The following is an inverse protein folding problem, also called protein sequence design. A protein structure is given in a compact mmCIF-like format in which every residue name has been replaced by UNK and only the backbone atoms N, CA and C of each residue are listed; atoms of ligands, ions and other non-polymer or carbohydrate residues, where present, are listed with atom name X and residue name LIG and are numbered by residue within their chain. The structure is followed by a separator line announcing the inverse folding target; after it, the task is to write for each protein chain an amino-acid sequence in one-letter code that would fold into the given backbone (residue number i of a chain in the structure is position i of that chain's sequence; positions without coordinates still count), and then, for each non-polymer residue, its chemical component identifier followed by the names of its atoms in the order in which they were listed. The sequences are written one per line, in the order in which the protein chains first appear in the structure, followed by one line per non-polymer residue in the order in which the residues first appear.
data_IF_256098395094
#
_entry.id   IF_256098395094
#
_cell.length_a   1.000
_cell.length_b   1.000
_cell.length_c   1.000
_cell.angle_alpha   90.00
_cell.angle_beta   90.00
_cell.angle_gamma   90.00
#
_symmetry.space_group_name_H-M   'P 1'
#
loop_
_entity.id
_entity.type
_entity.pdbx_description
1 polymer ?
#
# COMPACT_ATOMS: atom_id res chain seq x y z
N UNK A 1 12.85 9.76 -26.08
CA UNK A 1 13.14 8.72 -25.04
C UNK A 1 13.43 8.85 -24.06
N UNK A 2 12.17 8.66 -23.15
CA UNK A 2 11.89 8.47 -21.80
C UNK A 2 11.40 7.19 -21.45
N UNK A 3 12.75 6.28 -20.65
CA UNK A 3 12.64 5.17 -20.11
C UNK A 3 12.16 5.34 -19.08
N UNK A 4 11.27 4.75 -18.91
CA UNK A 4 10.25 4.45 -17.40
C UNK A 4 11.13 3.76 -16.41
N UNK A 5 11.68 4.00 -15.50
CA UNK A 5 12.44 3.30 -14.44
C UNK A 5 11.26 2.32 -13.66
N UNK A 6 11.74 1.21 -13.80
CA UNK A 6 11.06 0.64 -12.86
C UNK A 6 11.79 0.19 -11.21
N UNK A 7 11.06 0.86 -10.53
CA UNK A 7 10.62 1.36 -9.46
C UNK A 7 11.48 0.24 -7.61
N UNK A 8 10.90 -1.36 -8.27
CA UNK A 8 11.29 -2.21 -7.54
C UNK A 8 12.41 -3.17 -8.06
N UNK A 9 13.42 -1.93 -8.20
CA UNK A 9 14.68 -2.66 -8.76
C UNK A 9 15.17 -4.41 -7.29
N UNK A 10 15.54 -5.19 -8.07
CA UNK A 10 15.45 -6.50 -7.00
C UNK A 10 15.04 -7.33 -6.95
N UNK A 11 14.17 -6.83 -7.58
CA UNK A 11 12.34 -7.46 -7.56
C UNK A 11 11.94 -8.38 -8.87
N UNK A 12 11.54 -9.78 -8.78
CA UNK A 12 10.80 -9.53 -10.23
C UNK A 12 10.01 -8.98 -10.83
N UNK A 13 9.46 -8.72 -12.22
CA UNK A 13 8.71 -7.75 -12.79
C UNK A 13 7.00 -8.51 -12.66
N UNK A 14 5.87 -7.49 -12.23
CA UNK A 14 4.87 -7.49 -11.75
C UNK A 14 4.36 -6.28 -13.09
N UNK A 15 3.16 -6.63 -13.31
CA UNK A 15 2.13 -5.30 -13.87
C UNK A 15 2.20 -4.52 -12.61
N UNK A 16 1.44 -4.74 -12.16
CA UNK A 16 1.31 -3.43 -10.63
C UNK A 16 2.14 -3.39 -10.67
N UNK A 17 3.64 -3.51 -10.30
CA UNK A 17 4.83 -2.81 -9.86
C UNK A 17 5.17 -1.78 -11.24
N UNK A 18 4.74 -2.12 -12.31
CA UNK A 18 4.64 -1.45 -13.59
C UNK A 18 3.88 -0.02 -13.43
N UNK A 19 2.82 -0.48 -13.20
CA UNK A 19 2.04 0.75 -13.13
C UNK A 19 2.34 1.80 -11.91
N UNK A 20 2.84 1.37 -10.96
CA UNK A 20 2.93 1.93 -9.75
C UNK A 20 4.51 2.80 -10.08
N UNK A 21 5.49 2.18 -10.81
CA UNK A 21 6.46 2.78 -11.28
C UNK A 21 6.11 4.22 -12.55
N UNK A 22 5.25 3.98 -13.77
CA UNK A 22 5.10 4.83 -14.56
C UNK A 22 3.89 6.13 -13.54
N UNK A 23 3.19 5.76 -12.97
CA UNK A 23 3.09 6.85 -12.03
C UNK A 23 3.94 7.48 -11.35
N UNK A 24 5.00 7.20 -10.54
CA UNK A 24 5.77 7.19 -10.02
C UNK A 24 6.89 7.68 -10.74
N UNK A 25 7.65 7.58 -11.83
CA UNK A 25 8.13 8.28 -13.36
C UNK A 25 7.47 9.95 -13.84
N UNK A 26 5.66 9.77 -13.51
CA UNK A 26 5.41 11.18 -14.19
C UNK A 26 5.27 11.96 -13.04
N UNK A 27 5.15 11.55 -11.77
CA UNK A 27 5.32 12.41 -10.86
C UNK A 27 6.83 12.96 -10.38
N UNK A 28 7.47 12.04 -10.73
CA UNK A 28 9.08 13.28 -10.70
C UNK A 28 9.33 13.77 -11.82
N UNK A 29 8.83 13.74 -12.97
CA UNK A 29 8.65 14.64 -14.31
C UNK A 29 8.29 15.64 -13.93
N UNK A 30 6.68 15.56 -13.72
CA UNK A 30 6.11 16.53 -13.49
C UNK A 30 6.41 17.39 -11.98
N UNK A 31 6.65 17.09 -11.20
CA UNK A 31 6.77 17.17 -9.80
C UNK A 31 8.11 17.57 -8.74
N UNK A 32 9.09 16.94 -9.82
CA UNK A 32 10.35 16.67 -9.44
C UNK A 32 10.92 15.67 -8.13
N UNK A 33 9.76 15.19 -7.72
CA UNK A 33 9.46 14.87 -6.67
C UNK A 33 8.35 13.47 -6.61
N UNK A 34 8.96 12.48 -5.98
CA UNK A 34 7.45 10.74 -6.01
C UNK A 34 6.70 11.16 -5.10
N UNK A 35 5.95 10.15 -5.16
CA UNK A 35 4.38 9.60 -3.96
C UNK A 35 5.38 9.35 -2.90
N UNK A 36 4.99 9.60 -1.74
CA UNK A 36 5.51 8.80 -0.33
C UNK A 36 5.18 7.79 -0.55
N UNK A 37 4.22 7.10 -1.00
CA UNK A 37 3.91 5.43 -0.44
C UNK A 37 4.38 4.68 -1.62
N UNK A 38 5.16 5.09 -2.74
CA UNK A 38 5.66 4.26 -3.52
C UNK A 38 7.37 4.67 -3.31
N UNK A 39 8.38 3.70 -3.67
CA UNK A 39 9.43 3.68 -3.33
C UNK A 39 10.36 4.93 -4.71
N UNK A 40 11.20 5.69 -4.07
CA UNK A 40 11.82 6.29 -5.35
C UNK A 40 12.91 5.61 -5.78
N UNK A 41 13.64 6.19 -7.40
CA UNK A 41 14.71 5.66 -7.99
C UNK A 41 16.07 6.58 -6.90
N UNK A 42 17.08 6.14 -6.91
CA UNK A 42 18.06 6.55 -6.36
C UNK A 42 18.75 7.84 -6.59
N UNK A 43 18.47 8.56 -5.63
CA UNK A 43 19.07 9.74 -6.13
C UNK A 43 17.82 10.80 -6.14
N UNK A 44 16.52 10.51 -6.09
CA UNK A 44 15.44 10.98 -6.13
C UNK A 44 14.58 11.12 -4.60
N UNK A 45 14.27 12.03 -4.48
CA UNK A 45 13.40 12.40 -3.27
C UNK A 45 12.09 12.23 -3.50
N UNK A 46 11.49 11.97 -2.11
CA UNK A 46 9.67 11.93 -2.02
C UNK A 46 9.29 13.24 -1.53
N UNK A 47 7.69 13.68 -2.52
CA UNK A 47 7.24 15.23 -2.04
C UNK A 47 7.05 15.19 -0.42
N UNK A 48 7.41 16.32 -0.26
CA UNK A 48 7.47 16.60 1.88
C UNK A 48 5.77 17.53 1.79
N UNK A 49 5.26 16.58 3.02
CA UNK A 49 4.23 17.11 3.15
C UNK A 49 3.99 18.55 3.17
N UNK A 50 5.25 19.03 4.16
CA UNK A 50 5.50 20.37 4.59
C UNK A 50 5.75 21.96 3.65
N UNK A 51 5.96 20.73 2.41
CA UNK A 51 6.61 22.10 1.31
C UNK A 51 4.83 21.93 0.43
N UNK A 52 4.17 23.32 0.54
CA UNK A 52 3.20 23.65 0.04
C UNK A 52 3.37 23.38 -1.82
N UNK A 53 4.04 23.73 -2.09
CA UNK A 53 4.46 23.51 -3.33
C UNK A 53 4.23 22.33 -4.31
N UNK A 54 5.30 21.66 -3.74
CA UNK A 54 5.23 19.92 -4.17
C UNK A 54 3.86 19.49 -3.64
N UNK A 55 3.02 19.49 -2.63
CA UNK A 55 2.39 19.02 -1.85
C UNK A 55 1.04 19.41 -3.32
N UNK A 56 0.59 20.82 -3.31
CA UNK A 56 -0.17 21.29 -4.49
C UNK A 56 0.33 20.76 -5.82
N UNK A 57 1.39 20.56 -6.24
CA UNK A 57 1.74 19.20 -7.76
C UNK A 57 1.16 18.33 -7.63
N UNK A 58 1.77 17.50 -6.48
CA UNK A 58 0.92 16.06 -6.50
C UNK A 58 -0.56 16.20 -6.05
N UNK A 59 -1.42 16.80 -5.15
CA UNK A 59 -2.44 16.57 -5.10
C UNK A 59 -3.47 17.00 -6.70
N UNK A 60 -2.80 17.96 -7.71
CA UNK A 60 -3.38 17.97 -9.17
C UNK A 60 -3.02 17.35 -10.02
N UNK A 61 -1.75 16.92 -9.52
CA UNK A 61 -1.20 15.92 -10.43
C UNK A 61 -2.38 14.70 -10.44
N UNK A 62 -2.49 13.75 -9.32
CA UNK A 62 -3.15 13.00 -9.11
C UNK A 62 -4.49 13.12 -9.82
N UNK A 63 -5.31 14.39 -9.32
CA UNK A 63 -6.71 15.00 -9.91
C UNK A 63 -7.03 14.78 -11.26
N UNK A 64 -5.93 14.83 -11.65
CA UNK A 64 -5.37 15.43 -13.97
C UNK A 64 -5.51 13.43 -14.13
N UNK A 65 -4.44 12.74 -13.47
CA UNK A 65 -4.77 11.63 -14.12
C UNK A 65 -4.76 10.24 -13.53
N UNK A 66 -5.43 10.73 -12.07
CA UNK A 66 -5.82 9.75 -11.41
C UNK A 66 -4.95 8.78 -10.84
N UNK A 67 -5.45 8.29 -9.57
CA UNK A 67 -4.37 7.67 -8.74
C UNK A 67 -3.61 6.33 -9.71
N UNK A 68 -2.76 5.55 -9.32
CA UNK A 68 -1.98 4.89 -10.16
C UNK A 68 -2.84 3.60 -10.38
N UNK A 69 -4.20 3.66 -9.75
CA UNK A 69 -5.13 2.52 -10.32
C UNK A 69 -5.69 2.48 -12.03
N UNK A 70 -6.01 4.06 -12.27
CA UNK A 70 -6.28 4.15 -13.11
C UNK A 70 -5.18 5.07 -14.17
N UNK A 71 -4.39 4.67 -14.22
CA UNK A 71 -2.88 5.12 -15.34
C UNK A 71 -3.34 4.62 -16.87
N UNK A 72 -4.09 3.42 -16.95
CA UNK A 72 -4.05 3.07 -18.02
C UNK A 72 -5.34 3.92 -18.90
N UNK A 73 -5.94 4.52 -18.41
CA UNK A 73 -6.98 5.32 -19.09
C UNK A 73 -6.42 6.91 -19.04
N UNK A 74 -5.38 7.30 -18.59
CA UNK A 74 -4.72 8.85 -18.55
C UNK A 74 -3.30 8.63 -18.94
N UNK A 75 -2.70 7.34 -19.12
CA UNK A 75 -1.12 7.40 -19.22
C UNK A 75 -1.15 6.66 -20.57
N UNK A 76 -1.34 7.18 -21.95
CA UNK A 76 -1.01 6.22 -23.38
C UNK A 76 -0.06 5.49 -23.04
N UNK A 77 1.12 6.31 -22.57
CA UNK A 77 2.55 5.80 -22.80
C UNK A 77 2.95 5.26 -21.71
N UNK A 78 1.92 4.56 -21.19
CA UNK A 78 2.41 3.23 -19.98
C UNK A 78 2.30 2.26 -20.63
N UNK A 79 3.17 1.28 -21.19
CA UNK A 79 3.35 -0.15 -21.74
C UNK A 79 3.42 -0.57 -20.77
N UNK A 80 2.52 -1.53 -20.05
CA UNK A 80 3.01 -2.24 -18.91
C UNK A 80 2.16 -3.85 -19.12
N UNK A 81 2.78 -4.89 -19.49
CA UNK A 81 2.72 -6.45 -19.93
C UNK A 81 2.14 -7.30 -18.83
N UNK A 82 1.52 -8.12 -19.26
CA UNK A 82 1.30 -9.09 -18.08
C UNK A 82 2.84 -9.82 -18.01
N UNK A 83 3.14 -10.54 -17.17
CA UNK A 83 4.41 -11.69 -16.62
C UNK A 83 3.81 -12.82 -17.48
N UNK A 84 5.23 -13.20 -18.05
CA UNK A 84 4.61 -14.86 -18.27
C UNK A 84 4.38 -15.76 -17.33
N UNK A 85 5.79 -15.14 -16.66
CA UNK A 85 5.21 -16.20 -15.38
C UNK A 85 4.89 -15.58 -13.56
N UNK A 86 3.80 -16.02 -12.69
CA UNK A 86 3.24 -15.39 -11.82
C UNK A 86 3.28 -16.44 -10.52
N UNK A 87 3.22 -16.02 -9.32
CA UNK A 87 3.04 -17.02 -8.54
C UNK A 87 1.36 -16.74 -7.70
N UNK A 88 0.20 -17.13 -8.01
CA UNK A 88 -1.30 -17.13 -7.15
C UNK A 88 -1.04 -17.36 -5.84
N UNK A 89 -1.55 -16.90 -4.55
CA UNK A 89 -2.25 -17.56 -3.46
C UNK A 89 -3.31 -17.30 -3.41
N UNK A 90 -3.96 -18.70 -2.85
CA UNK A 90 -5.22 -18.72 -2.54
C UNK A 90 -5.32 -18.63 -1.36
N UNK A 91 -6.65 -17.59 -0.37
CA UNK A 91 -6.46 -17.45 0.89
C UNK A 91 -7.86 -17.80 1.60
N UNK A 92 -8.20 -18.02 2.10
CA UNK A 92 -9.08 -18.87 3.20
C UNK A 92 -8.70 -18.43 4.35
N UNK A 93 -9.40 -17.50 4.93
CA UNK A 93 -9.55 -16.79 6.75
C UNK A 93 -10.66 -17.28 7.32
N UNK A 94 -10.12 -17.88 8.53
CA UNK A 94 -11.14 -17.71 9.88
C UNK A 94 -10.65 -16.74 11.38
N UNK A 95 -11.31 -17.13 11.85
CA UNK A 95 -11.39 -16.02 12.97
C UNK A 95 -11.38 -16.79 14.54
N UNK A 96 -10.70 -16.29 15.74
CA UNK A 96 -11.34 -16.93 16.54
C UNK A 96 -11.29 -16.00 17.99
N UNK A 97 -11.70 -15.84 19.58
CA UNK A 97 -11.51 -15.33 20.42
C UNK A 97 -9.98 -15.63 20.60
N UNK A 98 -9.22 -14.37 21.05
CA UNK A 98 -8.08 -14.20 20.94
C UNK A 98 -7.82 -12.71 21.95
N UNK A 99 -7.17 -12.51 23.31
CA UNK A 99 -6.66 -14.01 23.92
C UNK A 99 -7.93 -15.27 24.23
N UNK A 100 -7.43 -16.07 24.49
CA UNK A 100 -8.66 -17.64 25.12
C UNK A 100 -8.40 -16.91 26.55
N UNK A 101 -9.85 -16.89 27.35
CA UNK A 101 -10.11 -17.29 28.99
C UNK A 101 -8.93 -17.76 30.00
N UNK A 102 -8.21 -18.71 29.21
CA UNK A 102 -7.18 -19.28 29.85
C UNK A 102 -5.86 -18.41 30.07
N UNK A 103 -5.74 -17.91 28.83
CA UNK A 103 -4.25 -16.87 28.56
C UNK A 103 -5.06 -15.63 28.96
N UNK A 104 -6.26 -15.05 28.95
CA UNK A 104 -6.27 -14.16 30.26
C UNK A 104 -5.38 -14.25 31.69
N UNK A 105 -4.04 -13.74 31.52
CA UNK A 105 -3.43 -13.87 32.64
C UNK A 105 -3.94 -11.85 32.71
N UNK A 106 -4.80 -12.07 34.27
CA UNK A 106 -5.13 -11.40 34.68
C UNK A 106 -4.35 -10.01 34.78
N UNK A 107 -4.33 -8.87 33.58
CA UNK A 107 -3.85 -7.52 33.41
C UNK A 107 -3.94 -7.07 34.75
N UNK A 108 -2.85 -7.46 35.51
CA UNK A 108 -3.13 -6.42 37.18
C UNK A 108 -2.89 -4.98 36.82
N UNK A 109 -3.90 -4.85 36.27
CA UNK A 109 -4.32 -3.26 36.74
C UNK A 109 -4.43 -2.93 38.22
N UNK A 110 -2.88 -2.35 38.38
CA UNK A 110 -2.38 -1.88 39.78
C UNK A 110 -3.53 -1.47 40.69
N UNK A 111 -4.67 -0.84 40.36
CA UNK A 111 -5.76 -0.26 41.35
C UNK A 111 -7.09 -0.91 41.15
N UNK A 112 -7.42 -1.77 40.33
CA UNK A 112 -8.57 -2.56 40.59
C UNK A 112 -8.92 -4.09 40.48
N UNK A 113 -8.90 -4.52 41.68
CA UNK A 113 -8.75 -5.83 41.60
C UNK A 113 -10.39 -6.42 41.21
N UNK A 114 -10.86 -6.61 39.76
CA UNK A 114 -11.82 -6.62 39.49
C UNK A 114 -12.16 -7.48 37.99
N UNK A 115 -11.84 -8.56 37.84
CA UNK A 115 -12.33 -9.39 36.51
C UNK A 115 -13.73 -9.00 36.41
N UNK A 116 -13.99 -8.02 35.24
CA UNK A 116 -15.25 -8.17 34.55
C UNK A 116 -15.03 -9.05 33.57
N UNK A 117 -16.00 -10.25 33.39
CA UNK A 117 -16.13 -11.17 32.40
C UNK A 117 -17.29 -10.28 31.33
N UNK A 118 -16.40 -10.08 30.17
CA UNK A 118 -17.28 -9.45 29.00
C UNK A 118 -17.43 -10.66 28.23
N UNK A 119 -18.91 -10.57 28.42
CA UNK A 119 -19.67 -11.49 27.64
C UNK A 119 -19.29 -12.31 26.01
N UNK A 120 -19.90 -13.57 26.42
CA UNK A 120 -19.97 -14.61 25.47
C UNK A 120 -20.17 -13.36 23.91
N UNK A 121 -19.34 -13.49 22.63
CA UNK A 121 -19.73 -14.30 21.90
C UNK A 121 -19.45 -15.56 21.10
N UNK A 122 -20.44 -16.51 20.97
CA UNK A 122 -20.33 -17.88 20.49
C UNK A 122 -20.10 -17.68 19.00
N UNK A 123 -18.83 -17.87 18.57
CA UNK A 123 -18.47 -17.91 17.24
C UNK A 123 -19.19 -19.36 16.69
N UNK A 124 -19.83 -19.38 15.59
CA UNK A 124 -20.67 -20.06 15.10
C UNK A 124 -19.47 -20.58 14.36
N UNK A 125 -19.30 -22.13 14.45
CA UNK A 125 -18.34 -23.49 13.69
C UNK A 125 -19.05 -23.57 12.30
N UNK A 126 -18.33 -22.82 11.50
CA UNK A 126 -18.74 -23.14 10.05
C UNK A 126 -18.06 -24.19 9.88
N UNK A 127 -18.48 -25.77 9.95
CA UNK A 127 -18.37 -26.73 9.37
C UNK A 127 -20.19 -27.59 9.61
#
# INVERSE_FOLDING_TARGET
MNSNVYIYGGYDYNPEGCHRSCFQNTLLNKCGCGDPRFPVPKGKIHCSAFNATTRGCLERTIAEIGDFHHIRDSLTDCQCKQSCEHEIYSVTFSASKWPSGASDVCKFHFSLRLCKNVGEKKFLKIF
#
